data_IF_492229971560
#
_entry.id   IF_492229971560
#
_cell.length_a   1.000
_cell.length_b   1.000
_cell.length_c   1.000
_cell.angle_alpha   90.00
_cell.angle_beta   90.00
_cell.angle_gamma   90.00
#
_symmetry.space_group_name_H-M   'P 1'
#
loop_
_entity.id
_entity.type
_entity.pdbx_description
1 polymer ?
#
# COMPACT_ATOMS: atom_id res chain seq x y z
N UNK A 1 -20.99 -12.04 -41.01
CA UNK A 1 -20.50 -10.96 -41.26
C UNK A 1 -20.01 -9.95 -40.31
N UNK A 2 -19.91 -10.61 -38.69
CA UNK A 2 -20.20 -9.52 -37.89
C UNK A 2 -19.13 -10.09 -36.42
N UNK A 3 -18.17 -10.38 -37.12
CA UNK A 3 -17.01 -10.95 -36.10
C UNK A 3 -16.14 -10.10 -35.98
N UNK A 4 -16.18 -9.58 -36.83
CA UNK A 4 -14.27 -8.60 -36.75
C UNK A 4 -14.41 -7.17 -36.11
N UNK A 5 -15.31 -7.08 -35.87
CA UNK A 5 -15.90 -5.51 -34.94
C UNK A 5 -15.71 -5.44 -33.33
N UNK A 6 -16.11 -6.75 -32.86
CA UNK A 6 -15.19 -6.79 -31.64
C UNK A 6 -14.13 -6.46 -31.03
N UNK A 7 -13.23 -7.00 -32.09
CA UNK A 7 -11.91 -6.96 -32.08
C UNK A 7 -11.26 -5.68 -32.48
N UNK A 8 -12.16 -4.98 -33.44
CA UNK A 8 -11.74 -3.57 -33.62
C UNK A 8 -11.77 -2.58 -32.88
N UNK A 9 -13.03 -3.24 -31.67
CA UNK A 9 -13.28 -1.95 -30.83
C UNK A 9 -12.03 -2.46 -29.46
N UNK A 10 -12.04 -3.49 -29.49
CA UNK A 10 -11.00 -4.25 -28.37
C UNK A 10 -9.86 -2.99 -28.88
N UNK A 11 -9.34 -3.67 -29.66
CA UNK A 11 -8.03 -2.50 -30.06
C UNK A 11 -8.26 -1.11 -30.76
N UNK A 12 -9.14 -0.25 -30.57
CA UNK A 12 -9.58 1.11 -30.57
C UNK A 12 -9.16 1.17 -28.69
N UNK A 13 -10.06 0.38 -28.21
CA UNK A 13 -9.77 0.22 -26.50
C UNK A 13 -8.70 0.53 -25.90
N UNK A 14 -7.85 -0.35 -26.56
CA UNK A 14 -6.50 -0.66 -25.94
C UNK A 14 -5.86 0.81 -26.84
N UNK A 15 -5.98 1.39 -27.71
CA UNK A 15 -5.40 2.72 -27.99
C UNK A 15 -5.96 4.19 -27.31
N UNK A 16 -7.21 4.09 -26.56
CA UNK A 16 -7.27 5.14 -25.71
C UNK A 16 -7.07 4.58 -24.35
N UNK A 17 -6.57 3.57 -23.91
CA UNK A 17 -6.13 3.59 -22.54
C UNK A 17 -4.67 3.91 -22.25
N UNK A 18 -4.75 4.71 -21.32
CA UNK A 18 -3.21 5.59 -21.16
C UNK A 18 -2.35 4.81 -20.66
N UNK A 19 -0.86 5.29 -21.01
CA UNK A 19 0.24 4.65 -20.83
C UNK A 19 0.81 4.57 -19.22
N UNK A 20 1.65 3.77 -19.12
CA UNK A 20 2.43 3.61 -17.57
C UNK A 20 3.55 3.77 -18.00
N UNK A 21 4.28 4.96 -17.28
CA UNK A 21 5.81 5.27 -17.76
C UNK A 21 6.71 4.90 -16.29
N UNK A 22 8.04 4.82 -16.23
CA UNK A 22 8.60 4.62 -15.46
C UNK A 22 9.35 6.27 -15.16
N UNK A 23 9.29 6.46 -13.80
CA UNK A 23 10.23 7.67 -13.64
C UNK A 23 11.76 7.58 -13.32
N UNK A 24 12.56 8.71 -13.10
CA UNK A 24 14.23 8.03 -12.51
C UNK A 24 14.55 7.25 -11.31
N UNK A 25 13.38 6.99 -10.75
CA UNK A 25 13.27 6.40 -9.30
C UNK A 25 12.57 5.23 -9.35
N UNK A 26 12.20 4.41 -10.11
CA UNK A 26 12.10 3.18 -11.07
C UNK A 26 10.08 2.83 -10.79
N UNK A 27 9.35 4.17 -9.84
CA UNK A 27 8.42 4.31 -9.87
C UNK A 27 7.43 4.28 -11.31
N UNK A 28 5.94 3.79 -11.01
CA UNK A 28 5.61 3.45 -12.28
C UNK A 28 4.39 4.86 -12.13
N UNK A 29 4.10 5.52 -13.04
CA UNK A 29 2.64 6.70 -13.21
C UNK A 29 2.43 6.59 -14.43
N UNK A 30 0.89 6.66 -14.42
CA UNK A 30 0.10 6.69 -15.15
C UNK A 30 -0.21 8.00 -16.08
N UNK A 31 -0.57 7.94 -17.26
CA UNK A 31 -0.55 9.27 -18.49
C UNK A 31 -2.00 8.78 -19.02
N UNK A 32 -2.82 9.75 -19.21
CA UNK A 32 -3.57 9.65 -19.87
C UNK A 32 -3.52 10.23 -21.77
N UNK A 33 -4.31 9.24 -22.49
CA UNK A 33 -3.82 9.28 -24.08
C UNK A 33 -3.91 10.75 -24.45
N UNK A 34 -4.43 11.48 -23.62
CA UNK A 34 -3.89 13.03 -24.07
C UNK A 34 -2.92 13.72 -23.55
N UNK A 35 -2.08 12.93 -22.91
CA UNK A 35 -0.58 13.64 -22.09
C UNK A 35 0.30 13.78 -22.87
N UNK A 36 0.35 12.86 -24.44
CA UNK A 36 1.59 13.09 -25.66
C UNK A 36 2.46 11.72 -25.21
N UNK A 37 2.86 11.28 -23.71
CA UNK A 37 3.30 10.78 -23.23
C UNK A 37 3.47 8.88 -23.46
N UNK A 38 3.67 8.77 -24.79
CA UNK A 38 3.42 7.40 -25.54
C UNK A 38 4.05 6.37 -25.60
N UNK A 39 5.36 5.97 -24.75
CA UNK A 39 6.08 4.76 -24.56
C UNK A 39 6.67 4.86 -23.73
N UNK A 40 7.23 3.97 -23.18
CA UNK A 40 8.42 3.40 -22.09
C UNK A 40 9.49 2.83 -22.96
N UNK A 41 10.55 4.15 -22.82
CA UNK A 41 11.82 4.31 -22.68
C UNK A 41 12.55 3.07 -21.81
N UNK A 42 12.66 1.89 -21.96
CA UNK A 42 13.53 0.75 -22.00
C UNK A 42 14.87 1.46 -21.96
N UNK A 43 15.02 1.77 -20.94
CA UNK A 43 16.84 2.13 -19.96
C UNK A 43 17.38 0.53 -19.39
N UNK A 44 17.68 0.20 -20.54
CA UNK A 44 18.73 -1.13 -20.87
C UNK A 44 19.94 -0.80 -20.12
N UNK A 45 20.10 -0.47 -19.11
CA UNK A 45 21.66 -0.67 -17.96
C UNK A 45 20.83 -1.94 -17.23
N UNK A 46 21.51 -2.74 -17.65
CA UNK A 46 21.57 -4.16 -16.83
C UNK A 46 22.26 -3.90 -15.23
N UNK A 47 21.06 -4.20 -14.52
CA UNK A 47 21.57 -4.40 -12.71
C UNK A 47 21.94 -6.01 -13.22
N UNK A 48 23.09 -6.10 -12.21
CA UNK A 48 23.91 -7.51 -12.43
C UNK A 48 23.24 -8.25 -11.65
N UNK A 49 22.07 -9.50 -12.25
CA UNK A 49 21.56 -10.44 -11.47
C UNK A 49 22.69 -11.00 -10.03
N UNK A 50 22.30 -10.69 -9.15
CA UNK A 50 22.73 -11.53 -7.61
C UNK A 50 22.25 -12.54 -7.65
N UNK A 51 22.46 -13.54 -8.09
CA UNK A 51 22.81 -15.10 -7.41
C UNK A 51 22.59 -15.21 -5.89
N UNK A 52 21.48 -15.42 -4.69
CA UNK A 52 21.88 -15.46 -3.43
C UNK A 52 21.77 -16.59 -3.19
N UNK A 53 22.61 -17.60 -2.87
CA UNK A 53 23.01 -18.83 -2.18
C UNK A 53 21.72 -18.70 -1.00
N UNK A 54 20.99 -19.67 -0.73
CA UNK A 54 20.19 -19.69 0.28
C UNK A 54 21.14 -20.52 1.36
N UNK A 55 21.46 -20.13 2.20
CA UNK A 55 21.90 -20.47 3.26
C UNK A 55 21.19 -20.49 4.86
N UNK A 56 20.17 -21.35 5.30
CA UNK A 56 19.40 -20.91 6.92
C UNK A 56 20.69 -21.07 7.72
N UNK A 57 19.78 -20.17 8.22
CA UNK A 57 20.74 -20.02 9.47
C UNK A 57 20.15 -18.53 10.39
N UNK A 58 19.55 -18.98 11.74
CA UNK A 58 18.66 -18.10 12.49
C UNK A 58 19.12 -17.37 13.00
N UNK A 59 19.76 -15.74 12.68
CA UNK A 59 20.43 -15.25 12.82
C UNK A 59 19.49 -14.12 13.57
N UNK A 60 20.03 -13.74 15.37
CA UNK A 60 18.68 -12.77 16.07
C UNK A 60 18.27 -11.98 14.93
N UNK A 61 17.21 -11.45 15.18
CA UNK A 61 16.74 -10.46 14.57
C UNK A 61 17.20 -9.02 15.01
N UNK A 62 17.85 -8.39 14.19
CA UNK A 62 18.60 -7.20 14.18
C UNK A 62 18.28 -6.48 13.18
N UNK A 63 17.65 -5.02 13.38
CA UNK A 63 17.62 -4.26 12.73
C UNK A 63 18.84 -3.95 11.99
N UNK A 64 18.85 -3.80 10.57
CA UNK A 64 20.72 -3.61 10.22
C UNK A 64 20.43 -1.65 10.46
N UNK A 65 21.92 -1.52 10.62
CA UNK A 65 22.61 -0.37 10.81
C UNK A 65 21.95 0.99 9.76
N UNK A 66 21.68 0.53 8.38
CA UNK A 66 21.12 1.88 7.66
C UNK A 66 19.69 2.20 7.98
N UNK A 67 19.37 1.73 8.89
CA UNK A 67 17.68 1.95 9.11
C UNK A 67 17.61 3.44 10.30
N UNK A 68 19.05 3.18 11.50
CA UNK A 68 19.58 3.48 12.59
C UNK A 68 19.66 5.27 12.09
N UNK A 69 20.48 5.16 10.90
CA UNK A 69 20.39 6.52 10.56
C UNK A 69 19.39 7.61 9.51
N UNK A 70 18.53 6.63 9.30
CA UNK A 70 17.60 7.34 8.48
C UNK A 70 15.79 7.56 9.47
N UNK A 71 16.20 6.81 10.39
CA UNK A 71 15.02 7.11 12.14
C UNK A 71 15.14 8.78 12.84
N UNK A 72 14.67 9.63 12.62
CA UNK A 72 15.00 10.69 13.14
C UNK A 72 14.79 10.44 14.93
N UNK A 73 14.41 9.67 15.23
CA UNK A 73 13.86 8.78 16.97
C UNK A 73 15.28 8.23 17.02
N UNK A 74 15.54 7.75 18.12
CA UNK A 74 16.23 6.28 18.67
C UNK A 74 15.91 5.56 19.33
N UNK A 75 14.74 5.22 18.91
CA UNK A 75 14.37 3.20 19.54
C UNK A 75 15.48 2.11 19.63
N UNK A 76 14.74 1.67 21.12
CA UNK A 76 15.22 0.52 21.47
C UNK A 76 14.86 -0.27 19.82
N UNK A 77 15.69 -1.09 19.29
CA UNK A 77 15.47 -2.44 18.60
C UNK A 77 14.36 -3.47 18.54
N UNK A 78 14.26 -3.98 20.73
CA UNK A 78 13.56 -4.31 20.73
C UNK A 78 11.77 -3.62 20.83
N UNK A 79 11.91 -2.50 20.88
CA UNK A 79 10.62 -1.86 20.72
C UNK A 79 10.53 -1.85 19.51
N UNK A 80 10.93 -1.40 17.98
CA UNK A 80 10.92 -1.42 17.26
C UNK A 80 10.45 -2.40 16.70
N UNK A 81 11.13 -3.70 16.91
CA UNK A 81 10.40 -5.11 16.47
C UNK A 81 8.99 -5.76 17.15
N UNK A 82 8.49 -5.10 18.47
CA UNK A 82 7.76 -5.00 18.91
C UNK A 82 6.83 -4.20 18.26
N UNK A 83 6.75 -3.22 18.00
CA UNK A 83 5.75 -2.38 17.02
C UNK A 83 5.32 -3.10 15.90
N UNK A 84 6.38 -3.47 15.08
CA UNK A 84 5.87 -4.13 13.56
C UNK A 84 4.86 -5.42 13.88
N UNK A 85 5.59 -5.96 14.42
CA UNK A 85 4.99 -7.37 15.05
C UNK A 85 3.11 -6.97 15.52
N UNK A 86 3.44 -6.29 16.30
CA UNK A 86 1.98 -5.96 16.81
C UNK A 86 1.17 -5.03 15.83
N UNK A 87 1.93 -4.52 14.88
CA UNK A 87 1.12 -3.61 13.88
C UNK A 87 0.54 -4.78 12.51
N UNK A 88 1.45 -6.09 12.14
CA UNK A 88 1.02 -7.10 11.51
C UNK A 88 0.19 -8.38 12.18
N UNK A 89 -0.18 -8.05 13.44
CA UNK A 89 -1.20 -8.68 14.47
C UNK A 89 -2.16 -8.52 14.09
N UNK A 90 -2.36 -7.09 14.50
CA UNK A 90 -3.55 -6.47 14.67
C UNK A 90 -4.09 -5.27 14.12
N UNK A 91 -3.49 -4.36 13.68
CA UNK A 91 -3.97 -3.76 12.66
C UNK A 91 -4.07 -4.03 11.21
N UNK A 92 -2.72 -4.80 10.37
CA UNK A 92 -3.05 -5.54 8.77
C UNK A 92 -3.47 -6.00 9.09
N UNK A 93 -4.67 -7.09 9.29
CA UNK A 93 -5.66 -7.85 8.87
C UNK A 93 -6.68 -7.17 8.67
N UNK A 94 -6.85 -6.21 9.14
CA UNK A 94 -8.30 -4.93 9.00
C UNK A 94 -8.31 -4.39 7.99
N UNK A 95 -6.69 -3.87 7.53
CA UNK A 95 -6.62 -2.72 6.30
C UNK A 95 -5.24 -3.66 5.66
N UNK A 96 -5.07 -4.62 5.15
CA UNK A 96 -3.95 -5.26 4.76
C UNK A 96 -3.78 -4.72 3.13
N UNK A 97 -3.28 -3.37 3.24
CA UNK A 97 -2.40 -2.38 2.69
C UNK A 97 -1.25 -2.35 2.41
N UNK A 98 -0.05 -3.07 3.17
CA UNK A 98 0.80 -3.68 3.25
C UNK A 98 1.02 -5.31 2.93
N UNK A 99 2.40 -5.90 2.26
CA UNK A 99 2.49 -6.75 2.14
C UNK A 99 3.32 -7.67 2.72
N UNK A 100 3.37 -8.06 4.35
CA UNK A 100 4.41 -8.72 5.38
C UNK A 100 5.62 -9.06 4.43
N UNK A 101 5.57 -10.26 3.80
CA UNK A 101 6.72 -10.82 3.23
C UNK A 101 7.66 -9.72 2.32
N UNK A 102 6.99 -9.00 1.77
CA UNK A 102 7.51 -8.08 1.17
C UNK A 102 8.17 -6.99 1.94
N UNK A 103 7.30 -6.45 3.23
CA UNK A 103 7.79 -5.36 3.95
C UNK A 103 8.96 -6.10 4.87
N UNK A 104 9.11 -7.13 5.51
CA UNK A 104 10.20 -7.94 6.25
C UNK A 104 11.46 -7.89 5.31
N UNK A 105 10.92 -8.57 4.11
CA UNK A 105 12.65 -8.65 2.95
C UNK A 105 13.17 -7.49 2.96
N UNK A 106 12.31 -6.62 2.24
CA UNK A 106 13.01 -5.13 2.27
C UNK A 106 13.70 -4.38 3.40
N UNK A 107 13.01 -4.81 5.36
CA UNK A 107 13.71 -4.30 6.03
C UNK A 107 15.44 -5.20 6.28
N UNK A 108 15.23 -6.23 6.46
CA UNK A 108 16.85 -7.02 5.96
C UNK A 108 17.59 -6.31 5.05
N UNK A 109 16.72 -6.32 3.76
CA UNK A 109 17.96 -5.82 2.47
C UNK A 109 18.04 -4.90 2.00
N UNK A 110 16.98 -3.57 2.95
CA UNK A 110 17.34 -2.63 2.41
C UNK A 110 16.41 -1.75 0.91
N UNK A 111 15.36 -2.76 0.80
CA UNK A 111 14.74 -2.92 -0.39
C UNK A 111 13.62 -1.42 0.09
N UNK A 112 13.17 -1.43 -1.45
CA UNK A 112 12.04 -0.40 -1.54
C UNK A 112 10.62 -0.56 -1.11
N UNK A 113 10.19 -1.39 -0.72
CA UNK A 113 9.30 -1.89 0.36
C UNK A 113 8.74 -1.54 1.51
N UNK A 114 10.32 -1.03 2.42
CA UNK A 114 10.36 -0.48 3.93
C UNK A 114 11.09 0.68 3.72
N UNK A 115 10.25 1.94 3.74
CA UNK A 115 10.78 3.28 3.55
C UNK A 115 10.69 3.89 5.14
N UNK A 116 11.40 4.88 5.38
CA UNK A 116 11.13 5.67 7.13
C UNK A 116 9.65 6.25 7.11
N UNK A 117 9.44 6.42 6.40
CA UNK A 117 7.97 7.36 6.14
C UNK A 117 7.11 5.67 7.02
N UNK A 118 6.73 4.44 6.05
CA UNK A 118 5.73 3.90 6.04
C UNK A 118 6.53 3.02 7.20
N UNK A 119 7.52 3.27 7.89
CA UNK A 119 7.94 2.20 9.52
C UNK A 119 7.32 3.45 10.51
N UNK A 120 7.59 4.63 10.05
CA UNK A 120 7.01 5.26 11.21
C UNK A 120 5.39 5.40 11.23
N UNK A 121 4.58 4.72 10.34
CA UNK A 121 3.29 4.72 9.93
C UNK A 121 2.50 3.46 10.50
N UNK A 122 3.54 2.79 10.79
CA UNK A 122 3.34 1.22 11.78
C UNK A 122 3.66 1.50 13.12
N UNK A 123 5.16 1.63 13.15
CA UNK A 123 5.12 2.45 14.71
C UNK A 123 4.11 2.99 15.31
N UNK A 124 3.51 3.71 14.75
CA UNK A 124 2.48 4.96 14.93
C UNK A 124 0.87 3.80 15.44
N UNK A 125 1.26 3.12 13.83
CA UNK A 125 -0.50 2.58 14.64
C UNK A 125 -0.47 1.19 15.15
N UNK A 126 1.21 0.62 15.20
CA UNK A 126 1.18 -0.37 16.57
C UNK A 126 1.17 -0.10 17.72
N UNK A 127 1.14 1.17 18.14
CA UNK A 127 1.44 1.65 19.26
C UNK A 127 0.13 2.33 20.31
N UNK A 128 -1.00 1.70 19.01
CA UNK A 128 -2.10 1.70 19.48
C UNK A 128 -2.25 0.13 20.33
N UNK A 129 -2.16 -0.51 20.21
CA UNK A 129 -2.27 -1.84 20.14
C UNK A 129 -1.61 -2.74 21.12
N UNK A 130 -0.09 -1.61 22.39
CA UNK A 130 0.22 -1.90 23.19
C UNK A 130 0.19 -1.04 24.77
N UNK A 131 0.26 -1.34 25.43
CA UNK A 131 0.30 -1.00 26.87
C UNK A 131 1.20 -0.01 27.51
N UNK A 132 2.14 -0.24 26.97
CA UNK A 132 3.72 0.11 26.66
C UNK A 132 3.89 1.49 27.07
N UNK A 133 4.38 2.62 28.17
CA UNK A 133 4.27 3.29 28.42
C UNK A 133 5.66 4.49 26.99
N UNK A 134 6.23 3.77 26.72
CA UNK A 134 7.37 4.35 25.69
C UNK A 134 6.42 4.81 24.82
N UNK A 135 5.98 4.74 24.16
CA UNK A 135 4.92 4.42 23.13
C UNK A 135 3.92 6.05 23.19
N UNK A 136 3.97 6.41 24.65
CA UNK A 136 2.93 7.68 24.85
C UNK A 136 3.73 8.99 24.48
N UNK A 137 3.20 10.17 24.12
CA UNK A 137 3.41 11.32 24.14
C UNK A 137 3.24 11.94 25.89
N UNK A 138 2.39 11.37 26.75
CA UNK A 138 2.16 11.43 27.75
C UNK A 138 2.03 10.00 28.78
N UNK A 139 2.79 9.47 29.28
CA UNK A 139 2.63 8.15 29.76
C UNK A 139 1.36 7.80 30.59
N UNK A 140 0.85 8.90 31.00
CA UNK A 140 -0.49 8.55 31.36
C UNK A 140 -1.48 9.11 31.10
N UNK A 141 -1.70 9.36 29.07
CA UNK A 141 -2.69 9.15 28.57
C UNK A 141 -2.59 8.35 27.91
N UNK A 142 -3.14 6.47 27.28
CA UNK A 142 -3.21 6.23 26.62
C UNK A 142 -3.43 6.67 25.25
N UNK A 143 -4.30 7.41 25.18
CA UNK A 143 -5.01 8.23 24.09
C UNK A 143 -4.01 8.89 23.07
N UNK A 144 -2.10 9.16 23.66
CA UNK A 144 -1.48 9.69 23.42
C UNK A 144 -0.46 8.42 22.29
N UNK A 145 -0.69 7.30 22.18
CA UNK A 145 0.57 5.99 21.99
C UNK A 145 0.49 6.44 20.35
N UNK A 146 1.46 6.62 19.97
CA UNK A 146 2.06 6.56 18.69
C UNK A 146 1.60 8.09 17.99
N UNK A 147 1.36 9.18 18.91
CA UNK A 147 1.68 10.71 18.61
C UNK A 147 2.50 10.67 17.57
N UNK A 148 3.63 10.85 18.50
CA UNK A 148 4.91 11.21 18.32
C UNK A 148 5.46 10.36 16.95
N UNK A 149 5.38 9.51 16.37
CA UNK A 149 5.57 8.88 15.49
C UNK A 149 4.57 9.36 14.46
N UNK A 150 3.61 9.40 14.69
CA UNK A 150 2.62 10.04 13.50
C UNK A 150 3.19 11.53 13.26
N UNK A 151 3.71 12.42 14.02
CA UNK A 151 4.31 13.43 13.90
C UNK A 151 5.25 13.87 13.07
N UNK A 152 6.46 12.56 13.53
CA UNK A 152 7.40 12.49 12.61
C UNK A 152 7.09 11.63 11.06
N UNK A 153 6.18 10.93 11.56
CA UNK A 153 5.58 10.31 9.51
C UNK A 153 4.71 11.34 8.56
N UNK A 154 4.26 12.86 9.67
CA UNK A 154 3.78 14.25 8.59
C UNK A 154 5.16 14.99 8.16
N UNK A 155 6.16 15.05 8.61
CA UNK A 155 7.66 15.48 8.48
C UNK A 155 8.14 14.43 7.26
N UNK A 156 8.28 13.47 7.39
CA UNK A 156 8.92 13.23 6.03
C UNK A 156 8.43 12.50 4.67
N UNK A 157 6.83 12.98 5.28
CA UNK A 157 5.95 12.86 3.83
C UNK A 157 5.87 14.17 3.26
N UNK A 158 6.25 15.13 3.65
CA UNK A 158 6.84 16.41 3.25
C UNK A 158 7.66 16.22 2.38
N UNK A 159 8.79 15.75 2.40
CA UNK A 159 9.51 15.14 1.35
C UNK A 159 9.68 14.16 0.60
N UNK A 160 8.98 12.78 0.64
CA UNK A 160 8.26 12.08 -0.07
C UNK A 160 7.33 12.54 -1.64
N UNK A 161 6.59 13.33 -0.79
CA UNK A 161 5.48 13.64 -1.93
C UNK A 161 6.10 14.31 -3.61
N UNK A 162 7.43 14.41 -3.36
CA UNK A 162 8.35 14.73 -4.44
C UNK A 162 8.64 13.92 -5.70
N UNK A 163 8.60 12.59 -5.10
CA UNK A 163 8.82 11.62 -5.97
C UNK A 163 8.19 10.15 -4.93
N UNK A 164 7.31 10.44 -5.11
CA UNK A 164 6.02 9.78 -4.28
C UNK A 164 6.03 8.12 -4.50
N UNK A 165 6.11 6.75 -3.88
CA UNK A 165 6.12 5.66 -3.81
C UNK A 165 5.06 4.86 -3.68
N UNK A 166 4.78 3.89 -4.08
CA UNK A 166 4.09 2.85 -3.87
C UNK A 166 3.55 2.88 -2.42
N UNK A 167 4.72 2.72 -1.26
CA UNK A 167 4.93 2.77 0.31
C UNK A 167 4.45 4.04 0.56
N UNK A 168 4.37 5.08 -0.21
CA UNK A 168 3.98 6.87 0.46
C UNK A 168 2.50 6.09 0.20
N UNK A 169 1.66 5.57 -0.86
CA UNK A 169 0.23 5.44 -0.59
C UNK A 169 -0.39 4.41 0.27
N UNK A 170 0.79 3.47 0.70
CA UNK A 170 0.30 2.72 1.74
C UNK A 170 0.65 3.53 3.06
N UNK A 171 1.74 4.39 3.66
CA UNK A 171 2.10 5.55 4.40
C UNK A 171 0.48 6.25 4.53
N UNK A 172 0.06 6.82 3.43
CA UNK A 172 -1.11 7.94 3.51
C UNK A 172 -2.63 6.86 4.13
N UNK A 173 -2.46 5.65 3.34
CA UNK A 173 -3.41 5.17 3.68
C UNK A 173 -3.16 4.57 5.36
N UNK A 174 -2.25 4.44 6.05
CA UNK A 174 -2.52 4.16 7.41
C UNK A 174 -2.42 5.53 8.35
N UNK A 175 -1.60 6.36 7.79
CA UNK A 175 -1.88 8.54 8.23
C UNK A 175 -3.83 8.24 8.49
N UNK A 176 -4.32 8.23 7.50
CA UNK A 176 -5.78 8.49 7.12
C UNK A 176 -6.58 7.60 8.55
N UNK A 177 -6.37 6.68 8.21
CA UNK A 177 -7.04 5.83 9.80
C UNK A 177 -6.62 6.47 10.90
N UNK A 178 -5.47 6.49 11.31
CA UNK A 178 -4.74 7.26 12.39
C UNK A 178 -5.63 8.44 12.68
N UNK A 179 -5.16 9.22 11.62
CA UNK A 179 -6.01 10.31 12.31
C UNK A 179 -7.66 10.62 12.59
N UNK A 180 -8.37 9.71 11.88
CA UNK A 180 -9.78 9.06 12.03
C UNK A 180 -9.83 8.86 13.54
N UNK A 181 -8.95 7.91 13.74
CA UNK A 181 -8.59 7.15 15.40
C UNK A 181 -7.95 7.86 16.42
N UNK A 182 -7.97 9.52 15.90
CA UNK A 182 -7.14 10.50 16.91
C UNK A 182 -8.23 11.53 16.74
N UNK A 183 -9.55 11.40 15.97
CA UNK A 183 -10.40 12.36 16.59
C UNK A 183 -10.45 13.58 15.07
N UNK A 184 -9.73 13.22 14.05
CA UNK A 184 -9.14 14.12 13.16
C UNK A 184 -9.56 14.19 11.78
N UNK A 185 -10.70 14.21 11.77
CA UNK A 185 -11.59 13.89 10.85
C UNK A 185 -11.22 14.32 9.16
N UNK A 186 -11.07 15.61 9.01
CA UNK A 186 -10.30 16.52 8.07
C UNK A 186 -9.24 16.25 7.58
N UNK A 187 -8.11 15.93 8.62
CA UNK A 187 -7.26 15.68 8.08
C UNK A 187 -6.78 13.74 7.93
N UNK A 188 -7.75 12.84 8.76
CA UNK A 188 -7.87 11.54 7.94
C UNK A 188 -8.75 11.78 6.40
N UNK A 189 -9.64 12.59 5.90
CA UNK A 189 -10.39 12.80 4.59
C UNK A 189 -8.84 13.39 3.57
N UNK A 190 -8.59 14.34 4.11
CA UNK A 190 -7.24 14.77 3.63
C UNK A 190 -6.38 13.49 2.92
N UNK A 191 -5.48 13.29 3.88
CA UNK A 191 -4.52 11.66 3.79
C UNK A 191 -5.15 10.49 3.04
N UNK A 192 -6.32 10.34 3.07
CA UNK A 192 -6.99 9.56 1.96
C UNK A 192 -6.92 9.46 0.72
N UNK A 193 -7.54 11.45 0.81
CA UNK A 193 -8.07 11.72 -0.87
C UNK A 193 -6.62 11.83 -1.40
N UNK A 194 -5.14 12.02 -0.61
CA UNK A 194 -4.22 11.81 -1.16
C UNK A 194 -3.37 10.51 -1.78
N UNK A 195 -4.06 9.65 -0.71
CA UNK A 195 -3.34 8.46 -1.09
C UNK A 195 -4.41 7.99 -2.53
N UNK A 196 -5.67 8.20 -2.31
CA UNK A 196 -6.37 7.86 -4.01
C UNK A 196 -5.84 8.34 -5.03
N UNK A 197 -5.57 9.80 -4.81
CA UNK A 197 -4.61 10.78 -6.19
C UNK A 197 -3.57 9.90 -6.55
N UNK A 198 -2.52 9.52 -5.76
CA UNK A 198 -1.55 8.87 -6.23
C UNK A 198 -1.52 7.47 -6.78
N UNK A 199 -2.70 6.69 -5.89
CA UNK A 199 -2.97 5.52 -6.52
C UNK A 199 -3.29 5.86 -8.40
N UNK A 200 -4.06 6.29 -8.53
CA UNK A 200 -4.92 6.93 -9.80
C UNK A 200 -3.24 7.63 -10.24
N UNK A 201 -2.68 8.30 -10.23
CA UNK A 201 -1.56 8.80 -10.75
C UNK A 201 -0.86 7.85 -11.03
N UNK A 202 -0.46 6.50 -10.12
CA UNK A 202 0.73 5.31 -10.21
C UNK A 202 -0.06 4.32 -11.13
N UNK A 203 -1.62 4.72 -11.65
CA UNK A 203 -2.23 3.37 -12.20
C UNK A 203 -2.37 2.06 -11.57
N UNK A 204 -2.41 2.09 -10.31
CA UNK A 204 -2.49 0.86 -9.56
C UNK A 204 -4.27 0.11 -9.77
N UNK A 205 -5.07 1.59 -10.39
CA UNK A 205 -6.63 1.19 -10.95
C UNK A 205 -6.50 0.65 -12.48
N UNK A 206 -5.40 0.16 -13.39
CA UNK A 206 -5.29 -0.60 -14.49
C UNK A 206 -4.91 -2.30 -13.97
N UNK A 207 -5.31 -2.83 -15.35
CA UNK A 207 -5.05 -4.33 -15.36
C UNK A 207 -3.36 -4.38 -15.70
N UNK A 208 -3.19 -5.01 -14.91
CA UNK A 208 -1.38 -5.18 -15.03
C UNK A 208 -1.33 -6.33 -16.05
N UNK A 209 -2.12 -6.73 -16.17
CA UNK A 209 -1.87 -8.65 -16.63
C UNK A 209 -1.09 -8.50 -17.65
N UNK A 210 -1.43 -7.54 -18.64
CA UNK A 210 -0.34 -7.50 -20.12
C UNK A 210 1.16 -7.17 -19.42
N UNK A 211 1.32 -6.58 -18.24
CA UNK A 211 2.81 -5.85 -17.95
C UNK A 211 3.21 -7.12 -17.50
N UNK A 212 2.62 -8.02 -17.11
CA UNK A 212 3.08 -9.06 -16.17
C UNK A 212 3.49 -10.16 -17.19
N UNK A 213 2.47 -10.40 -18.06
CA UNK A 213 2.75 -11.35 -19.46
C UNK A 213 4.29 -10.78 -20.43
N UNK A 214 4.76 -9.86 -20.31
CA UNK A 214 5.59 -9.17 -21.10
C UNK A 214 6.85 -9.08 -20.27
N UNK A 215 6.85 -9.73 -19.09
CA UNK A 215 7.54 -9.51 -18.16
C UNK A 215 8.55 -8.08 -17.61
N UNK A 216 7.17 -6.75 -18.16
CA UNK A 216 7.70 -5.78 -17.69
C UNK A 216 7.55 -5.12 -16.47
N UNK A 217 6.88 -5.89 -15.64
CA UNK A 217 6.41 -5.86 -14.03
C UNK A 217 6.45 -7.22 -13.50
N UNK A 218 6.73 -7.50 -12.04
CA UNK A 218 7.27 -8.49 -11.32
C UNK A 218 5.42 -8.82 -11.16
N UNK A 219 5.30 -10.15 -11.43
CA UNK A 219 4.01 -11.00 -10.28
C UNK A 219 3.93 -10.42 -9.02
N UNK A 220 4.54 -10.46 -8.05
CA UNK A 220 4.62 -9.73 -7.32
C UNK A 220 4.44 -8.43 -6.86
N UNK A 221 4.84 -7.58 -7.69
CA UNK A 221 4.46 -5.98 -8.06
C UNK A 221 3.10 -5.66 -8.02
N UNK A 222 2.79 -6.98 -9.21
CA UNK A 222 1.10 -6.82 -9.66
C UNK A 222 0.58 -6.78 -8.54
N UNK A 223 0.57 -8.20 -7.61
CA UNK A 223 -0.27 -8.48 -6.66
C UNK A 223 -0.27 -7.55 -5.67
N UNK A 224 0.67 -6.69 -5.17
CA UNK A 224 1.12 -5.64 -4.06
C UNK A 224 0.09 -4.53 -4.83
N UNK A 225 -0.35 -4.12 -5.80
CA UNK A 225 -0.74 -2.77 -6.36
C UNK A 225 -2.56 -3.42 -6.23
N UNK A 226 -2.38 -4.31 -6.55
CA UNK A 226 -3.96 -4.59 -6.47
C UNK A 226 -4.47 -5.19 -4.93
N UNK A 227 -3.40 -5.46 -3.97
CA UNK A 227 -3.59 -5.93 -3.08
C UNK A 227 -3.93 -4.02 -2.11
N UNK A 228 -3.21 -3.37 -2.64
CA UNK A 228 -3.10 -1.61 -2.17
C UNK A 228 -4.47 -0.68 -2.56
N UNK A 229 -4.50 -1.21 -3.63
CA UNK A 229 -5.81 -0.93 -4.66
C UNK A 229 -7.42 -0.96 -3.48
N UNK A 230 -7.58 -2.35 -3.37
CA UNK A 230 -8.44 -2.96 -2.93
C UNK A 230 -8.96 -2.36 -1.27
N UNK A 231 -7.43 -2.59 -0.49
CA UNK A 231 -7.78 -1.77 0.73
C UNK A 231 -7.93 -0.41 1.19
N UNK A 232 -7.04 0.35 -0.15
CA UNK A 232 -7.99 2.04 0.03
C UNK A 232 -9.34 1.70 -0.85
N UNK A 233 -10.05 1.15 -1.70
CA UNK A 233 -11.20 0.75 -1.93
C UNK A 233 -12.18 0.32 -0.47
N UNK A 234 -11.50 -0.13 0.18
CA UNK A 234 -12.21 -0.06 1.55
C UNK A 234 -12.49 0.52 2.41
N UNK A 235 -11.38 1.11 2.58
CA UNK A 235 -11.22 2.73 3.37
C UNK A 235 -11.94 3.91 2.54
N UNK A 236 -12.18 3.96 1.79
CA UNK A 236 -12.93 4.99 1.59
C UNK A 236 -14.28 4.71 1.69
N UNK A 237 -15.30 3.19 1.80
CA UNK A 237 -16.63 3.39 1.88
C UNK A 237 -16.87 3.29 3.33
N UNK A 238 -15.91 2.64 4.91
CA UNK A 238 -15.81 2.65 5.68
C UNK A 238 -15.62 4.28 6.14
N UNK A 239 -15.06 4.82 5.92
CA UNK A 239 -14.74 6.23 5.82
C UNK A 239 -16.17 6.82 5.77
N UNK A 240 -16.53 7.07 4.20
CA UNK A 240 -17.58 7.91 4.10
C UNK A 240 -19.32 7.29 4.82
N UNK A 241 -19.13 5.87 5.40
CA UNK A 241 -20.01 5.13 6.15
C UNK A 241 -19.89 5.98 7.59
N UNK A 242 -18.76 6.32 8.15
CA UNK A 242 -18.26 6.76 9.23
C UNK A 242 -18.87 8.24 9.39
N UNK A 243 -18.40 8.90 8.54
CA UNK A 243 -18.68 10.59 8.54
C UNK A 243 -19.75 11.38 7.66
N UNK A 244 -20.80 10.05 6.81
CA UNK A 244 -21.87 10.97 6.07
C UNK A 244 -21.03 11.11 4.40
N UNK A 245 -19.67 11.15 4.33
CA UNK A 245 -19.18 11.74 3.16
C UNK A 245 -19.73 10.88 1.84
N UNK A 246 -19.87 11.43 0.74
CA UNK A 246 -19.48 10.45 -0.60
C UNK A 246 -18.29 9.64 -0.62
N UNK A 247 -18.53 8.16 -1.40
CA UNK A 247 -17.71 7.80 -1.63
C UNK A 247 -16.35 7.82 -2.99
N UNK A 248 -16.00 7.77 -2.99
CA UNK A 248 -14.39 8.65 -4.16
C UNK A 248 -14.07 7.66 -4.86
N UNK A 249 -14.19 6.46 -4.38
CA UNK A 249 -13.66 5.35 -5.49
C UNK A 249 -14.32 4.62 -5.57
N UNK A 250 -15.21 4.33 -7.08
CA UNK A 250 -16.38 3.89 -7.26
C UNK A 250 -15.80 2.40 -7.90
N UNK A 251 -16.62 1.47 -7.83
CA UNK A 251 -16.24 -0.18 -8.01
C UNK A 251 -15.82 -0.27 -9.34
N UNK A 252 -16.55 0.66 -10.43
CA UNK A 252 -16.66 0.77 -11.66
C UNK A 252 -15.48 1.31 -11.84
N UNK A 253 -14.94 2.22 -11.09
CA UNK A 253 -13.91 3.08 -12.08
C UNK A 253 -12.42 2.31 -11.77
N UNK A 254 -12.30 1.29 -11.62
CA UNK A 254 -11.01 0.72 -11.95
C UNK A 254 -11.28 -0.59 -12.31
N UNK A 255 -9.86 -1.09 -13.31
CA UNK A 255 -9.93 -2.37 -13.92
C UNK A 255 -9.23 -3.29 -13.16
N UNK A 256 -9.21 -3.22 -12.01
CA UNK A 256 -8.45 -4.10 -11.09
C UNK A 256 -9.37 -5.87 -10.65
N UNK A 257 -8.53 -6.30 -11.06
CA UNK A 257 -9.10 -7.96 -10.76
C UNK A 257 -9.09 -7.88 -9.04
N UNK A 258 -10.23 -8.71 -8.57
CA UNK A 258 -9.89 -9.16 -6.89
C UNK A 258 -8.92 -9.74 -6.65
N UNK A 259 -8.19 -9.76 -5.59
CA UNK A 259 -6.86 -10.50 -4.82
C UNK A 259 -7.26 -11.63 -4.87
N UNK A 260 -6.14 -12.31 -4.89
CA UNK A 260 -6.82 -14.02 -4.84
C UNK A 260 -5.50 -14.68 -4.07
N UNK A 261 -5.47 -15.44 -3.18
CA UNK A 261 -4.83 -16.28 -2.40
C UNK A 261 -3.95 -17.05 -3.69
N UNK A 262 -2.46 -17.12 -3.28
CA UNK A 262 -1.71 -17.70 -3.72
C UNK A 262 -1.93 -19.66 -3.94
N UNK A 263 -2.06 -20.54 -4.80
CA UNK A 263 -2.32 -21.48 -4.25
C UNK A 263 -1.28 -22.21 -4.32
N UNK A 264 -0.72 -22.08 -2.49
CA UNK A 264 0.47 -22.44 -1.92
C UNK A 264 0.64 -24.20 -1.53
N UNK A 265 1.42 -24.42 -1.82
CA UNK A 265 1.53 -25.98 -1.68
C UNK A 265 1.89 -26.49 -0.12
N UNK A 266 2.04 -25.50 0.81
CA UNK A 266 1.98 -25.53 2.29
C UNK A 266 0.27 -25.92 2.92
N UNK A 267 0.36 -26.97 3.89
CA UNK A 267 -1.19 -26.80 4.39
C UNK A 267 -1.33 -26.02 5.11
N UNK A 268 -0.57 -25.04 5.55
CA UNK A 268 -1.13 -23.90 6.45
C UNK A 268 -0.99 -22.68 5.88
N UNK A 269 -2.42 -22.38 6.00
CA UNK A 269 -2.44 -20.75 5.53
C UNK A 269 -1.37 -19.69 6.07
N UNK A 270 -1.01 -18.89 5.29
CA UNK A 270 0.01 -18.14 5.94
C UNK A 270 -0.86 -16.71 6.29
N UNK A 271 -0.23 -15.94 7.16
CA UNK A 271 -0.84 -14.91 7.88
C UNK A 271 -1.67 -13.79 6.46
N UNK A 272 -0.29 -13.92 5.62
CA UNK A 272 -1.08 -12.81 4.19
C UNK A 272 -2.09 -13.58 3.34
N UNK A 273 -2.25 -15.22 3.58
CA UNK A 273 -3.39 -15.58 3.19
C UNK A 273 -4.50 -15.14 3.28
N UNK A 274 -4.42 -15.75 4.94
CA UNK A 274 -5.73 -14.90 6.00
C UNK A 274 -6.14 -13.38 5.63
N UNK A 275 -5.36 -12.17 5.79
CA UNK A 275 -5.57 -11.79 5.00
C UNK A 275 -6.23 -11.35 3.61
N UNK A 276 -5.45 -11.76 2.70
CA UNK A 276 -6.32 -11.80 1.42
C UNK A 276 -7.65 -12.02 1.57
N UNK A 277 -8.20 -13.40 2.67
CA UNK A 277 -9.36 -13.70 2.43
C UNK A 277 -10.23 -12.46 3.15
N UNK A 278 -9.81 -11.93 4.25
CA UNK A 278 -10.98 -11.32 5.26
C UNK A 278 -10.68 -9.92 3.56
N UNK A 279 -9.68 -9.13 3.51
CA UNK A 279 -9.70 -8.41 2.43
C UNK A 279 -11.03 -8.44 0.80
N UNK A 280 -10.78 -9.74 0.44
CA UNK A 280 -11.82 -10.08 -0.40
C UNK A 280 -13.36 -10.00 0.26
N UNK A 281 -13.63 -10.66 1.75
CA UNK A 281 -14.80 -10.53 2.07
C UNK A 281 -15.70 -8.89 2.74
N UNK A 282 -13.98 -8.05 2.97
CA UNK A 282 -14.59 -6.44 3.42
C UNK A 282 -14.93 -6.02 2.04
N UNK A 283 -14.13 -6.26 0.64
CA UNK A 283 -14.91 -5.42 -0.73
C UNK A 283 -15.87 -5.97 -0.64
N UNK A 284 -16.72 -6.92 -0.79
CA UNK A 284 -17.89 -7.45 -0.82
C UNK A 284 -18.79 -6.83 0.02
N UNK A 285 -18.69 -6.21 1.12
CA UNK A 285 -19.48 -5.47 2.17
C UNK A 285 -19.25 -4.55 1.40
N UNK A 286 -18.15 -3.81 0.98
CA UNK A 286 -17.88 -2.16 1.03
C UNK A 286 -18.67 -2.19 -0.69
N UNK A 287 -18.76 -3.01 -1.31
CA UNK A 287 -19.38 -2.83 -2.76
C UNK A 287 -21.07 -3.03 -2.15
N UNK A 288 -21.46 -3.57 -1.44
CA UNK A 288 -22.87 -3.51 -0.44
C UNK A 288 -23.03 -1.87 -0.35
N UNK A 289 -22.22 -1.41 0.78
CA UNK A 289 -22.45 -0.02 1.38
C UNK A 289 -22.40 0.68 0.34
N UNK A 290 -21.68 0.59 -0.87
CA UNK A 290 -21.61 1.78 -1.75
C UNK A 290 -22.94 1.81 -2.71
N UNK A 291 -23.41 0.77 -2.81
CA UNK A 291 -24.55 0.50 -3.45
C UNK A 291 -25.48 1.44 -1.98
N UNK A 292 -25.98 1.13 -1.19
CA UNK A 292 -26.45 1.77 0.28
C UNK A 292 -26.20 3.29 -0.16
N UNK A 293 -25.07 4.13 -0.26
CA UNK A 293 -24.96 5.12 0.24
C UNK A 293 -24.78 5.98 -0.76
N UNK A 294 -25.03 5.08 -2.17
CA UNK A 294 -25.50 6.20 -3.69
C UNK A 294 -27.02 6.13 -3.68
N UNK A 295 -27.63 5.52 -2.95
CA UNK A 295 -29.52 5.46 -3.14
C UNK A 295 -30.09 6.58 -1.95
N UNK A 296 -29.14 6.65 -1.03
CA UNK A 296 -29.79 7.57 0.23
C UNK A 296 -29.87 9.02 -0.71
#
# INVERSE_FOLDING_TARGET
MFKDGAAEIEQLRRQFEGTLNLDHDGETHFYGVTSGRLDFLTSSQGVPDMVLDHKEGVTKLTIPSFFHDLLPMSLPDELQLHLIEIYFTWANPWCPVINEELFRGSMYSGGKYCTPLLLMCIFSMGSRFTDRPEVRSDPASPYTAGRSFLEEAERLLQVELKSPKITTIQALTIMSVLYCAFGYDSACWLHEGMASRLMLEMGLNIDTTPLVASGSMPAEEAMLRRQVYWSLYSVDKLSASYTGRACTMLSFQGAVQMPFVKSGTSLVASRQDESMVFLNSQVKLCQMVEEILLNL
#
